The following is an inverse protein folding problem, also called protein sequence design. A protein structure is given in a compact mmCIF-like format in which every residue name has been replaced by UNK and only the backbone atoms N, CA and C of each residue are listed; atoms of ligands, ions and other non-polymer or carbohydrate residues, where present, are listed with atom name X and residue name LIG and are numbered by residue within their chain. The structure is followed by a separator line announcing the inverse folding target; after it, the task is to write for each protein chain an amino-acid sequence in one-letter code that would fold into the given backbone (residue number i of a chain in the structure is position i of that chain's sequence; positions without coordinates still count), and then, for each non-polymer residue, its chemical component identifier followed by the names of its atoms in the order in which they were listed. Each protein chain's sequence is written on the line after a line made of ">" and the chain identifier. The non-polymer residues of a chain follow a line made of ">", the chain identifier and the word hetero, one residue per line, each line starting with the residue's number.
data_IF_462999850935
#
_entry.id   IF_462999850935
#
_cell.length_a   1.000
_cell.length_b   1.000
_cell.length_c   1.000
_cell.angle_alpha   90.00
_cell.angle_beta   90.00
_cell.angle_gamma   90.00
#
_symmetry.space_group_name_H-M   'P 1'
#
loop_
_entity.id
_entity.type
_entity.pdbx_description
1 polymer ?
#
# COMPACT_ATOMS: atom_id res chain seq x y z
N UNK A 1 -9.97 -3.94 -13.99
CA UNK A 1 -8.56 -3.45 -13.72
C UNK A 1 -7.57 -4.70 -14.66
N UNK A 2 -6.78 -4.25 -15.73
CA UNK A 2 -6.16 -4.83 -16.49
C UNK A 2 -4.76 -5.13 -16.34
N UNK A 3 -4.29 -6.07 -16.24
CA UNK A 3 -2.42 -6.47 -15.50
C UNK A 3 -2.15 -6.81 -16.98
N UNK A 4 -0.64 -6.36 -17.13
CA UNK A 4 -0.33 -5.76 -15.99
C UNK A 4 -0.24 -3.98 -15.86
N UNK A 5 -0.64 -3.65 -14.36
CA UNK A 5 -1.00 -2.65 -14.57
C UNK A 5 -0.40 -1.63 -14.78
N UNK A 6 0.75 -1.47 -14.24
CA UNK A 6 1.81 0.03 -14.70
C UNK A 6 1.50 -0.06 -16.00
N UNK A 7 1.76 -0.59 -17.10
CA UNK A 7 2.00 -0.90 -18.44
C UNK A 7 0.74 -0.19 -18.89
N UNK A 8 0.06 -1.13 -18.98
CA UNK A 8 -1.80 -0.45 -18.90
C UNK A 8 -1.81 0.74 -18.96
N UNK A 9 -1.64 1.28 -17.28
CA UNK A 9 -2.13 2.74 -17.22
C UNK A 9 -1.23 3.81 -17.93
N UNK A 10 0.19 3.03 -18.17
CA UNK A 10 0.80 4.11 -19.37
C UNK A 10 0.91 3.99 -20.14
N UNK A 11 0.09 2.82 -20.91
CA UNK A 11 -0.80 2.93 -22.28
C UNK A 11 -2.15 3.69 -22.61
N UNK A 12 -2.49 3.53 -21.46
CA UNK A 12 -4.10 4.43 -21.55
C UNK A 12 -3.39 5.89 -21.50
N UNK A 13 -2.41 6.82 -20.74
CA UNK A 13 -1.70 7.82 -20.81
C UNK A 13 -1.37 8.39 -21.93
N UNK A 14 -1.05 7.19 -22.45
CA UNK A 14 -0.14 7.86 -23.95
C UNK A 14 -0.83 7.56 -25.09
N UNK A 15 -1.93 7.30 -25.22
CA UNK A 15 -2.84 6.59 -26.57
C UNK A 15 -4.06 7.67 -25.85
N UNK A 16 -4.87 7.70 -25.13
CA UNK A 16 -6.03 8.26 -24.90
C UNK A 16 -6.23 9.55 -25.30
N UNK A 17 -5.26 10.38 -25.44
CA UNK A 17 -5.73 11.62 -25.75
C UNK A 17 -5.76 12.63 -24.25
N UNK A 18 -6.04 11.87 -23.01
CA UNK A 18 -6.62 12.06 -21.93
C UNK A 18 -5.47 13.00 -21.42
N UNK A 19 -5.59 14.35 -20.17
CA UNK A 19 -4.58 14.96 -19.39
C UNK A 19 -4.06 13.72 -18.66
N UNK A 20 -3.23 13.77 -18.50
CA UNK A 20 -2.30 12.91 -17.24
C UNK A 20 -2.76 12.57 -16.01
N UNK A 21 -3.16 13.88 -15.45
CA UNK A 21 -4.13 13.83 -14.19
C UNK A 21 -5.39 13.28 -13.99
N UNK A 22 -5.91 12.73 -15.14
CA UNK A 22 -7.08 12.04 -15.83
C UNK A 22 -6.74 10.67 -15.48
N UNK A 23 -5.88 9.80 -15.58
CA UNK A 23 -5.24 8.33 -15.89
C UNK A 23 -4.67 8.12 -14.65
N UNK A 24 -5.47 6.91 -13.98
CA UNK A 24 -4.93 6.35 -12.53
C UNK A 24 -4.97 4.82 -12.64
N UNK A 25 -4.32 4.46 -12.09
CA UNK A 25 -3.94 2.56 -11.76
C UNK A 25 -4.53 2.18 -10.39
N UNK A 26 -5.40 1.51 -10.08
CA UNK A 26 -5.40 0.92 -8.88
C UNK A 26 -4.98 -0.22 -8.63
N UNK A 27 -3.29 0.06 -7.82
CA UNK A 27 -2.63 -1.08 -7.14
C UNK A 27 -2.31 -0.25 -6.28
N UNK A 28 -2.02 0.81 -5.39
CA UNK A 28 -1.17 0.78 -3.81
C UNK A 28 -2.48 1.04 -3.10
N UNK A 29 -3.58 0.81 -3.67
CA UNK A 29 -5.10 0.75 -2.74
C UNK A 29 -5.11 -0.69 -2.13
N UNK A 30 -4.99 -1.36 -2.59
CA UNK A 30 -5.09 -2.98 -2.60
C UNK A 30 -4.08 -3.10 -2.13
N UNK A 31 -2.97 -3.09 -2.63
CA UNK A 31 -1.67 -3.66 -1.83
C UNK A 31 -1.50 -2.88 -0.54
N UNK A 32 -2.05 -1.66 0.01
CA UNK A 32 -1.74 -1.08 1.33
C UNK A 32 -3.08 -1.38 1.91
N UNK A 33 -4.21 -1.86 1.51
CA UNK A 33 -5.01 -2.62 2.36
C UNK A 33 -4.66 -3.95 2.77
N UNK A 34 -4.12 -4.91 2.01
CA UNK A 34 -3.26 -6.37 2.21
C UNK A 34 -2.36 -6.26 3.34
N UNK A 35 -1.83 -4.97 3.14
CA UNK A 35 -0.36 -4.74 4.29
C UNK A 35 -1.20 -4.43 5.87
N UNK A 36 -1.71 -3.67 5.36
CA UNK A 36 -2.87 -3.17 6.57
C UNK A 36 -3.33 -4.26 7.21
N UNK A 37 -3.69 -5.19 6.44
CA UNK A 37 -4.49 -6.60 6.95
C UNK A 37 -3.40 -7.18 7.62
N UNK A 38 -2.55 -7.46 7.68
CA UNK A 38 -1.59 -8.38 7.93
C UNK A 38 -0.76 -7.71 9.19
N UNK A 39 -0.33 -5.96 9.30
CA UNK A 39 -0.24 -5.46 10.46
C UNK A 39 -1.30 -5.30 11.73
N UNK A 40 -2.23 -5.46 11.25
CA UNK A 40 -3.63 -5.79 12.09
C UNK A 40 -3.97 -6.80 12.84
N UNK A 41 -3.59 -7.68 11.84
CA UNK A 41 -3.56 -9.64 12.98
C UNK A 41 -2.29 -9.67 13.76
N UNK A 42 -0.91 -9.08 13.07
CA UNK A 42 0.11 -9.37 13.45
C UNK A 42 -0.10 -8.10 14.96
N UNK A 43 -0.94 -7.16 15.64
CA UNK A 43 -0.80 -6.64 16.73
C UNK A 43 -2.34 -7.07 17.23
N UNK A 44 -2.67 -7.66 16.75
CA UNK A 44 -4.11 -8.09 17.47
C UNK A 44 -5.09 -6.78 17.52
N UNK A 45 -5.06 -5.85 16.09
CA UNK A 45 -6.28 -4.72 16.35
C UNK A 45 -6.67 -4.71 15.71
N UNK A 46 -7.92 -3.86 15.58
CA UNK A 46 -9.09 -3.29 13.83
C UNK A 46 -7.87 -2.92 13.11
N UNK A 47 -8.17 -3.45 11.78
CA UNK A 47 -7.70 -2.67 10.57
C UNK A 47 -7.79 -0.89 10.47
N UNK A 48 -8.83 -0.68 11.18
CA UNK A 48 -9.02 0.57 10.69
C UNK A 48 -8.09 1.31 11.71
N UNK A 49 -7.41 0.80 12.95
CA UNK A 49 -6.35 1.13 13.53
C UNK A 49 -5.09 2.07 12.81
N UNK A 50 -5.09 0.72 11.69
CA UNK A 50 -3.82 0.77 10.99
C UNK A 50 -3.45 1.79 9.33
N UNK A 51 -2.49 2.32 9.79
CA UNK A 51 -2.70 3.47 8.76
C UNK A 51 -1.20 2.56 8.20
N UNK A 52 -1.14 2.16 6.74
CA UNK A 52 -0.04 1.79 5.98
C UNK A 52 -0.07 2.44 4.67
N UNK A 53 0.79 2.08 3.70
CA UNK A 53 1.01 2.27 2.19
C UNK A 53 1.88 1.29 1.49
N UNK A 54 1.48 1.52 0.45
CA UNK A 54 2.59 0.71 -0.23
C UNK A 54 3.02 1.42 -1.35
N UNK A 55 4.32 1.90 -1.54
CA UNK A 55 4.46 2.38 -3.18
C UNK A 55 5.54 1.39 -4.25
N UNK A 56 5.99 2.10 -5.57
CA UNK A 56 6.74 1.28 -6.17
C UNK A 56 5.90 -0.14 -7.40
N UNK A 57 6.18 -0.17 -7.88
CA UNK A 57 5.60 -1.54 -9.18
C UNK A 57 4.48 -2.17 -8.83
N UNK A 58 3.26 -2.46 -9.10
CA UNK A 58 2.12 -3.61 -9.11
C UNK A 58 2.88 -4.73 -9.44
N UNK A 59 3.21 -5.98 -8.37
CA UNK A 59 3.64 -6.91 -8.53
C UNK A 59 5.02 -7.65 -7.79
N UNK A 60 6.04 -8.22 -8.07
CA UNK A 60 7.81 -8.02 -7.06
C UNK A 60 8.41 -7.03 -6.57
N UNK A 61 7.75 -6.01 -7.52
CA UNK A 61 8.55 -4.43 -7.22
C UNK A 61 7.96 -3.72 -6.27
N UNK A 62 6.69 -3.98 -5.52
CA UNK A 62 5.95 -3.19 -4.82
C UNK A 62 7.15 -3.29 -3.26
N UNK A 63 7.06 -1.88 -2.71
CA UNK A 63 7.75 -1.51 -1.38
C UNK A 63 6.72 -1.21 -0.51
N UNK A 64 6.73 -1.98 0.97
CA UNK A 64 5.94 -1.88 1.75
C UNK A 64 6.73 -0.86 2.99
N UNK A 65 6.15 0.16 3.09
CA UNK A 65 6.85 1.62 3.95
C UNK A 65 6.45 1.36 5.35
N UNK A 66 7.17 0.60 5.86
CA UNK A 66 6.85 -0.25 7.28
C UNK A 66 7.23 1.02 8.28
N UNK A 67 8.48 1.80 7.81
CA UNK A 67 9.07 2.88 8.95
C UNK A 67 8.24 4.18 9.29
N UNK A 68 6.97 4.18 7.74
CA UNK A 68 6.12 5.47 7.78
C UNK A 68 4.89 4.57 8.39
N UNK A 69 4.23 3.48 8.58
CA UNK A 69 3.24 2.67 9.04
C UNK A 69 2.82 3.01 10.04
N UNK A 70 1.67 2.91 11.03
CA UNK A 70 1.20 3.51 12.33
C UNK A 70 0.19 2.42 12.71
N UNK A 71 0.50 2.14 13.86
CA UNK A 71 -0.71 1.64 14.71
C UNK A 71 -1.32 2.70 16.11
N UNK A 72 -2.67 2.90 15.57
CA UNK A 72 -2.83 4.11 16.74
C UNK A 72 -2.23 5.13 16.63
N UNK A 73 -1.65 5.60 15.53
CA UNK A 73 -0.49 6.28 15.61
C UNK A 73 0.68 6.74 16.00
N UNK A 74 1.16 4.83 16.36
CA UNK A 74 2.55 4.49 17.16
C UNK A 74 3.31 4.00 15.53
N UNK A 75 4.31 4.33 15.32
CA UNK A 75 5.52 3.89 14.38
C UNK A 75 5.66 1.90 14.79
N UNK A 76 5.12 1.09 13.76
CA UNK A 76 5.36 -0.26 13.71
C UNK A 76 6.84 -0.71 14.13
N UNK A 77 7.83 0.10 13.78
CA UNK A 77 9.17 -0.08 14.01
C UNK A 77 9.37 -0.33 15.68
N UNK A 78 8.84 1.16 16.40
CA UNK A 78 8.58 1.42 17.81
C UNK A 78 7.61 0.02 18.16
N UNK A 79 6.42 -0.48 18.25
CA UNK A 79 5.88 -1.31 18.45
C UNK A 79 6.52 -2.65 18.12
N UNK A 80 7.09 -3.00 17.44
CA UNK A 80 8.39 -4.10 17.46
C UNK A 80 9.41 -3.93 18.74
N UNK A 81 10.20 -2.78 18.57
CA UNK A 81 10.84 -2.56 19.97
C UNK A 81 10.13 -2.67 21.46
N UNK A 82 9.40 -2.49 21.80
CA UNK A 82 8.78 -2.72 22.69
C UNK A 82 7.95 -4.16 23.29
N UNK A 83 8.28 -5.03 21.92
CA UNK A 83 7.77 -6.18 22.01
C UNK A 83 6.48 -6.94 21.98
N UNK A 84 5.55 -5.85 21.48
CA UNK A 84 4.23 -5.93 21.21
C UNK A 84 3.77 -6.92 19.96
N UNK A 85 4.61 -7.28 19.36
CA UNK A 85 4.39 -8.36 18.25
C UNK A 85 4.20 -9.39 18.72
N UNK A 86 3.17 -10.02 18.09
CA UNK A 86 2.76 -11.60 18.83
C UNK A 86 3.43 -12.41 18.55
#
# INVERSE_FOLDING_TARGET
>A
ITNPLDAMVWALREFSGLPHNKVVGMAGVLDSARFSHFIADEFDVSVREVNTFVLGGHGDTMVPVVRYSTVNGIPVPDLVKMGLSS
#
